data_IF_880317200700
#
_entry.id   IF_880317200700
#
_cell.length_a   1.000
_cell.length_b   1.000
_cell.length_c   1.000
_cell.angle_alpha   90.00
_cell.angle_beta   90.00
_cell.angle_gamma   90.00
#
_symmetry.space_group_name_H-M   'P 1'
#
loop_
_entity.id
_entity.type
_entity.pdbx_description
1 polymer ?
#
# COMPACT_ATOMS: atom_id res chain seq x y z
N UNK A 1 -7.72 -20.11 8.45
CA UNK A 1 -6.44 -18.35 8.66
C UNK A 1 -7.30 -17.91 9.86
N UNK A 2 -5.72 -17.32 10.49
CA UNK A 2 -6.16 -16.69 12.08
C UNK A 2 -6.51 -14.81 11.59
N UNK A 3 -6.96 -14.29 12.92
CA UNK A 3 -7.21 -12.73 12.55
C UNK A 3 -5.90 -12.25 12.01
N UNK A 4 -4.86 -12.48 12.68
CA UNK A 4 -3.50 -11.96 12.25
C UNK A 4 -3.16 -11.96 10.92
N UNK A 5 -3.14 -13.51 10.28
CA UNK A 5 -2.63 -13.85 9.20
C UNK A 5 -3.79 -12.64 8.44
N UNK A 6 -4.78 -12.92 8.66
CA UNK A 6 -5.77 -12.43 8.17
C UNK A 6 -5.38 -10.79 7.46
N UNK A 7 -5.42 -10.22 8.81
CA UNK A 7 -4.71 -8.51 8.98
C UNK A 7 -3.42 -8.22 7.74
N UNK A 8 -2.35 -9.07 8.43
CA UNK A 8 -1.36 -9.25 7.32
C UNK A 8 -1.05 -9.95 5.66
N UNK A 9 -2.00 -10.75 5.43
CA UNK A 9 -2.68 -10.31 4.06
C UNK A 9 -2.82 -9.87 3.52
N UNK A 10 -4.39 -9.24 3.74
CA UNK A 10 -4.69 -8.00 3.62
C UNK A 10 -3.99 -6.62 3.51
N UNK A 11 -3.40 -6.34 4.24
CA UNK A 11 -2.07 -5.53 4.38
C UNK A 11 -0.93 -5.54 3.56
N UNK A 12 -0.67 -7.06 3.16
CA UNK A 12 -0.06 -6.99 1.51
C UNK A 12 -0.79 -7.08 0.60
N UNK A 13 -1.69 -7.99 0.29
CA UNK A 13 -2.69 -8.30 -1.08
C UNK A 13 -3.72 -6.90 -1.12
N UNK A 14 -4.05 -6.48 -0.23
CA UNK A 14 -5.47 -5.65 -0.38
C UNK A 14 -6.31 -6.19 0.31
N UNK A 15 -7.91 -5.93 -0.30
CA UNK A 15 -9.22 -6.20 0.01
C UNK A 15 -8.86 -8.01 -0.08
N UNK A 16 -9.57 -8.70 1.34
CA UNK A 16 -9.81 -9.93 1.21
C UNK A 16 -11.01 -10.39 0.23
N UNK A 17 -11.16 -11.70 -0.60
CA UNK A 17 -12.22 -12.37 -0.95
C UNK A 17 -12.73 -12.74 0.60
N UNK A 18 -14.17 -12.85 0.36
CA UNK A 18 -14.63 -13.37 0.96
C UNK A 18 -15.85 -14.63 0.38
N UNK A 19 -16.47 -15.58 1.30
CA UNK A 19 -17.35 -16.29 -0.09
C UNK A 19 -18.46 -16.32 0.65
N UNK A 20 -19.47 -16.87 0.06
CA UNK A 20 -21.08 -16.47 0.21
C UNK A 20 -21.16 -16.71 1.62
N UNK A 21 -21.98 -15.66 2.19
CA UNK A 21 -21.84 -15.71 4.06
C UNK A 21 -21.13 -15.68 4.98
N UNK A 22 -19.49 -16.13 3.95
CA UNK A 22 -18.48 -15.89 5.26
C UNK A 22 -18.35 -14.61 6.11
N UNK A 23 -18.44 -14.66 7.22
CA UNK A 23 -17.78 -13.77 8.04
C UNK A 23 -16.58 -12.92 7.55
N UNK A 24 -16.44 -12.02 7.93
CA UNK A 24 -15.61 -11.05 8.13
C UNK A 24 -14.50 -11.29 9.13
N UNK A 25 -13.03 -11.41 9.14
CA UNK A 25 -12.50 -11.44 10.12
C UNK A 25 -12.16 -10.38 11.22
N UNK A 26 -12.35 -10.78 12.48
CA UNK A 26 -12.19 -10.34 13.71
C UNK A 26 -11.63 -8.78 13.09
N UNK A 27 -12.19 -7.59 13.53
CA UNK A 27 -10.97 -6.08 13.32
C UNK A 27 -11.40 -5.75 12.02
N UNK A 28 -12.24 -6.59 11.20
CA UNK A 28 -12.36 -5.98 10.14
C UNK A 28 -13.61 -5.64 9.46
N UNK A 29 -14.22 -4.95 8.45
CA UNK A 29 -15.07 -4.68 7.80
C UNK A 29 -15.89 -5.49 6.85
N UNK A 30 -16.84 -6.19 6.88
CA UNK A 30 -17.52 -6.70 5.37
C UNK A 30 -18.03 -6.23 4.86
N UNK A 31 -17.47 -5.90 3.44
CA UNK A 31 -18.52 -5.80 2.01
C UNK A 31 -18.90 -6.59 1.44
N UNK A 32 -20.57 -6.90 1.59
CA UNK A 32 -21.11 -7.64 0.75
C UNK A 32 -21.57 -6.88 -0.61
N UNK A 33 -21.05 -7.92 -2.03
CA UNK A 33 -21.83 -8.00 -2.87
C UNK A 33 -23.28 -8.54 -2.65
N UNK A 34 -23.97 -8.38 -3.79
CA UNK A 34 -25.25 -8.88 -4.13
C UNK A 34 -25.77 -9.78 -4.49
N UNK A 35 -24.39 -10.88 -4.57
CA UNK A 35 -24.40 -12.42 -4.93
C UNK A 35 -24.17 -13.23 -3.52
N UNK A 36 -23.80 -12.44 -3.08
CA UNK A 36 -23.66 -13.00 -1.40
C UNK A 36 -22.47 -13.27 -0.96
N UNK A 37 -21.33 -13.00 -1.94
CA UNK A 37 -19.86 -12.85 -1.79
C UNK A 37 -19.52 -11.32 -1.05
N UNK A 38 -18.39 -11.28 -0.77
CA UNK A 38 -17.91 -10.00 -0.39
C UNK A 38 -16.42 -9.86 -0.10
N UNK A 39 -15.82 -8.48 0.31
CA UNK A 39 -14.87 -8.60 0.79
C UNK A 39 -14.22 -8.12 2.42
N UNK A 40 -13.21 -8.44 2.84
CA UNK A 40 -12.89 -8.20 4.16
C UNK A 40 -11.76 -6.99 3.98
N UNK A 41 -12.32 -5.43 4.56
CA UNK A 41 -11.20 -4.46 4.81
C UNK A 41 -10.91 -4.51 6.47
N UNK A 42 -9.24 -3.83 6.27
CA UNK A 42 -9.04 -3.66 7.22
C UNK A 42 -9.41 -1.94 7.97
N UNK A 43 -9.83 -2.22 8.98
CA UNK A 43 -10.22 -0.69 9.72
C UNK A 43 -8.98 -0.43 10.51
N UNK A 44 -8.76 0.99 10.34
CA UNK A 44 -7.71 1.45 11.94
C UNK A 44 -8.62 1.85 12.63
N UNK A 45 -7.42 2.14 14.04
CA UNK A 45 -8.27 1.77 15.30
C UNK A 45 -8.68 3.44 15.33
N UNK A 46 -10.14 3.65 16.14
CA UNK A 46 -11.09 4.71 16.56
C UNK A 46 -10.99 5.67 15.11
N UNK A 47 -11.34 4.84 14.07
CA UNK A 47 -11.27 5.78 12.70
C UNK A 47 -10.64 6.51 12.36
N UNK A 48 -9.01 6.48 13.14
CA UNK A 48 -7.75 7.48 12.12
C UNK A 48 -7.60 7.43 11.16
N UNK A 49 -7.04 8.30 10.16
CA UNK A 49 -6.21 7.46 8.96
C UNK A 49 -5.10 8.49 9.11
N UNK A 50 -4.30 7.96 8.32
CA UNK A 50 -2.76 8.54 7.26
C UNK A 50 -2.79 10.03 7.61
N UNK A 51 -3.87 10.88 7.71
CA UNK A 51 -3.88 11.92 7.82
C UNK A 51 -3.08 12.73 9.05
N UNK A 52 -3.21 11.78 10.05
CA UNK A 52 -2.41 12.10 11.00
C UNK A 52 -1.08 12.41 11.25
N UNK A 53 -0.69 11.52 10.37
CA UNK A 53 0.92 11.97 9.87
C UNK A 53 1.36 13.18 9.48
N UNK A 54 0.88 13.96 9.46
CA UNK A 54 0.58 15.81 8.91
C UNK A 54 0.53 16.48 10.30
N UNK A 55 -0.30 16.04 10.95
CA UNK A 55 -0.18 16.59 12.22
C UNK A 55 1.09 16.52 13.22
N UNK A 56 1.46 15.16 13.19
CA UNK A 56 2.66 14.68 14.04
C UNK A 56 4.00 15.30 13.15
N UNK A 57 3.98 15.84 11.81
CA UNK A 57 5.16 15.87 10.48
C UNK A 57 6.19 15.05 10.69
N UNK A 58 5.46 13.84 10.30
CA UNK A 58 5.88 12.68 10.45
C UNK A 58 5.91 11.97 9.02
N UNK A 59 6.94 12.08 7.78
CA UNK A 59 6.91 11.62 6.77
C UNK A 59 6.38 10.75 6.05
N UNK A 60 5.27 10.29 5.24
CA UNK A 60 4.70 9.59 4.56
C UNK A 60 5.57 8.63 3.61
N UNK A 61 4.93 7.33 3.41
CA UNK A 61 5.64 6.41 2.23
C UNK A 61 5.57 7.23 1.29
N UNK A 62 6.28 7.71 0.10
CA UNK A 62 6.08 8.47 -1.30
C UNK A 62 5.48 7.75 -1.91
N UNK A 63 3.90 8.45 -2.16
CA UNK A 63 3.15 8.04 -3.46
C UNK A 63 3.49 9.01 -4.48
N UNK A 64 4.18 8.11 -5.92
CA UNK A 64 4.55 8.86 -6.81
C UNK A 64 3.70 9.58 -7.35
N UNK A 65 3.88 11.07 -7.80
CA UNK A 65 2.83 11.51 -8.46
C UNK A 65 1.03 12.00 -7.89
N UNK A 66 1.31 12.07 -6.26
CA UNK A 66 0.37 11.84 -5.58
C UNK A 66 -0.87 13.25 -5.76
N UNK A 67 -0.73 14.17 -6.23
CA UNK A 67 -1.52 14.96 -7.00
C UNK A 67 -1.81 14.37 -8.19
N UNK A 68 -1.53 14.28 -9.12
CA UNK A 68 -2.00 13.51 -10.65
C UNK A 68 -3.10 12.40 -10.05
N UNK A 69 -2.46 11.48 -8.80
CA UNK A 69 -3.33 10.32 -8.85
C UNK A 69 -5.02 10.68 -8.05
N UNK A 70 -4.65 11.58 -6.85
CA UNK A 70 -5.79 12.27 -6.48
C UNK A 70 -7.01 12.73 -7.03
N UNK A 71 -6.40 13.55 -8.03
CA UNK A 71 -6.97 13.90 -9.51
C UNK A 71 -7.77 12.92 -10.30
N UNK A 72 -7.23 11.94 -10.51
CA UNK A 72 -7.65 10.90 -11.38
C UNK A 72 -9.16 10.33 -10.78
N UNK A 73 -8.61 9.94 -9.56
CA UNK A 73 -9.57 9.16 -8.44
C UNK A 73 -10.75 10.56 -8.58
N UNK A 74 -10.39 11.88 -8.50
CA UNK A 74 -11.89 12.67 -7.95
C UNK A 74 -12.54 12.72 -9.42
N UNK A 75 -11.59 12.29 -10.74
CA UNK A 75 -12.14 12.16 -11.93
C UNK A 75 -13.32 11.19 -12.61
N UNK A 76 -12.44 9.57 -11.97
CA UNK A 76 -13.34 8.53 -11.57
C UNK A 76 -14.26 8.64 -10.92
N UNK A 77 -14.64 9.25 -9.47
CA UNK A 77 -15.54 9.25 -8.67
C UNK A 77 -16.71 10.07 -8.89
N UNK A 78 -16.61 11.31 -10.03
CA UNK A 78 -17.21 11.70 -10.81
C UNK A 78 -17.96 11.19 -11.76
N UNK A 79 -17.22 10.33 -12.68
CA UNK A 79 -17.80 9.16 -13.78
C UNK A 79 -18.79 8.47 -13.45
N UNK A 80 -18.68 7.78 -11.99
CA UNK A 80 -18.90 6.90 -11.25
C UNK A 80 -19.96 7.12 -10.16
N UNK A 81 -20.45 7.84 -9.71
CA UNK A 81 -20.98 8.39 -8.60
C UNK A 81 -22.20 9.27 -9.27
N UNK A 82 -23.08 8.53 -10.08
CA UNK A 82 -24.20 9.16 -11.07
C UNK A 82 -25.09 9.44 -9.72
N UNK A 83 -25.69 9.01 -9.34
CA UNK A 83 -26.77 9.76 -7.83
C UNK A 83 -25.68 9.73 -6.89
N UNK A 84 -26.14 11.07 -6.07
CA UNK A 84 -25.36 11.51 -5.25
C UNK A 84 -25.85 11.41 -3.88
N UNK A 85 -27.36 10.93 -4.36
CA UNK A 85 -28.31 10.50 -3.17
C UNK A 85 -28.05 9.41 -2.69
N UNK A 86 -27.32 8.32 -2.99
CA UNK A 86 -26.76 6.98 -2.98
C UNK A 86 -25.03 7.07 -2.31
N UNK A 87 -24.62 6.17 -1.34
CA UNK A 87 -23.80 5.84 -1.19
C UNK A 87 -22.68 5.73 -2.32
N UNK A 88 -21.30 5.82 -2.57
CA UNK A 88 -20.73 6.55 -3.55
C UNK A 88 -20.12 5.10 -4.21
N UNK A 89 -20.20 3.82 -3.29
CA UNK A 89 -20.09 2.71 -3.90
C UNK A 89 -20.75 1.62 -3.95
N UNK A 90 -20.86 0.55 -4.88
CA UNK A 90 -19.71 0.45 -5.96
C UNK A 90 -19.95 1.80 -6.73
N UNK A 91 -20.92 2.68 -7.10
CA UNK A 91 -21.12 3.22 -7.79
C UNK A 91 -21.68 2.68 -9.38
N UNK A 92 -22.00 3.29 -10.60
CA UNK A 92 -22.15 2.99 -11.77
C UNK A 92 -20.72 2.56 -12.17
N UNK A 93 -20.55 1.79 -13.19
CA UNK A 93 -19.84 1.49 -14.23
C UNK A 93 -19.20 2.50 -15.39
N UNK A 94 -18.06 2.94 -15.69
CA UNK A 94 -18.03 4.32 -16.31
C UNK A 94 -16.94 3.78 -17.03
N UNK A 95 -16.86 4.24 -18.73
CA UNK A 95 -15.59 4.16 -19.44
C UNK A 95 -14.17 4.97 -18.95
N UNK A 96 -13.44 4.25 -19.16
CA UNK A 96 -11.77 4.57 -19.32
C UNK A 96 -11.60 5.96 -19.84
N UNK A 97 -12.54 6.21 -20.78
CA UNK A 97 -12.46 7.67 -21.81
C UNK A 97 -13.06 8.30 -20.99
N UNK A 98 -14.06 8.27 -20.26
CA UNK A 98 -14.87 8.86 -19.59
C UNK A 98 -14.07 10.00 -18.26
N UNK A 99 -13.68 8.85 -18.15
CA UNK A 99 -12.22 9.47 -16.64
C UNK A 99 -11.64 9.99 -17.13
N UNK A 100 -10.87 9.39 -18.43
CA UNK A 100 -9.45 10.52 -19.13
C UNK A 100 -9.94 11.96 -19.57
N UNK A 101 -11.78 12.07 -20.11
CA UNK A 101 -11.82 13.15 -20.19
C UNK A 101 -12.50 14.42 -19.35
N UNK A 102 -12.96 13.43 -18.07
CA UNK A 102 -13.36 14.26 -16.67
C UNK A 102 -11.66 14.77 -16.39
N UNK A 103 -10.90 13.95 -16.14
CA UNK A 103 -9.01 14.42 -15.79
C UNK A 103 -9.14 15.30 -16.62
N UNK A 104 -8.94 15.55 -17.52
CA UNK A 104 -8.31 16.82 -18.96
C UNK A 104 -9.24 17.56 -18.39
N UNK A 105 -10.56 17.94 -18.43
CA UNK A 105 -11.60 19.25 -18.01
C UNK A 105 -11.00 19.50 -16.49
N UNK A 106 -10.25 18.27 -15.27
CA UNK A 106 -10.27 19.27 -14.44
C UNK A 106 -8.73 19.84 -14.11
N UNK A 107 -7.70 19.55 -15.36
CA UNK A 107 -6.47 20.13 -15.22
C UNK A 107 -6.13 21.13 -16.44
N UNK A 108 -7.29 21.17 -16.84
CA UNK A 108 -7.47 22.43 -18.16
C UNK A 108 -6.30 22.08 -19.24
N UNK A 109 -5.50 21.01 -19.28
CA UNK A 109 -4.59 20.74 -20.16
C UNK A 109 -4.80 19.49 -20.98
N UNK A 110 -4.14 19.13 -22.17
CA UNK A 110 -4.59 17.95 -23.02
C UNK A 110 -3.45 17.60 -23.75
N UNK A 111 -2.44 17.10 -22.93
CA UNK A 111 -1.31 16.63 -24.00
C UNK A 111 -1.06 15.00 -23.83
N UNK A 112 -0.91 14.06 -24.74
CA UNK A 112 -0.21 12.66 -24.62
C UNK A 112 0.30 12.76 -23.29
N UNK A 113 0.95 12.76 -23.12
CA UNK A 113 2.03 12.74 -21.72
C UNK A 113 1.08 12.96 -20.52
N UNK A 114 0.36 13.87 -20.34
CA UNK A 114 -0.58 13.58 -19.21
C UNK A 114 -1.97 12.74 -19.08
N UNK A 115 -2.07 12.39 -20.30
CA UNK A 115 -3.02 10.98 -20.61
C UNK A 115 -2.56 9.72 -20.33
N UNK A 116 -0.84 9.43 -20.66
CA UNK A 116 0.00 8.56 -20.23
C UNK A 116 0.17 8.51 -18.95
N UNK A 117 0.37 9.75 -17.89
CA UNK A 117 -0.06 9.72 -16.27
C UNK A 117 -1.10 9.78 -16.08
N UNK A 118 -2.61 9.66 -16.47
CA UNK A 118 -3.56 9.32 -16.26
C UNK A 118 -4.08 8.02 -16.07
N UNK A 119 -3.57 7.30 -17.29
CA UNK A 119 -3.57 5.55 -17.47
C UNK A 119 -2.71 4.97 -16.00
N UNK A 120 -1.43 5.66 -16.04
CA UNK A 120 -0.74 5.51 -14.66
C UNK A 120 -1.12 5.69 -13.47
N UNK A 121 -2.25 6.23 -13.41
CA UNK A 121 -2.82 6.52 -12.24
C UNK A 121 -3.99 5.64 -12.16
N UNK A 122 -4.07 5.31 -12.55
CA UNK A 122 -5.43 4.37 -12.98
C UNK A 122 -4.59 3.12 -12.63
N UNK A 123 -3.79 2.64 -13.01
CA UNK A 123 -3.27 1.42 -12.51
C UNK A 123 -3.00 1.35 -11.28
N UNK A 124 -2.28 2.38 -10.56
CA UNK A 124 -1.97 2.30 -9.24
C UNK A 124 -2.92 2.72 -8.20
N UNK A 125 -4.35 3.22 -8.61
CA UNK A 125 -5.43 3.33 -7.90
C UNK A 125 -6.16 1.98 -8.01
N UNK A 126 -5.81 1.20 -9.27
CA UNK A 126 -6.98 -0.27 -9.57
C UNK A 126 -5.70 -0.93 -7.96
N UNK A 127 -4.47 -1.07 -8.56
CA UNK A 127 -3.11 -2.11 -7.75
C UNK A 127 -3.67 -1.65 -6.07
N UNK A 128 -4.33 -0.47 -5.87
CA UNK A 128 -4.53 -0.16 -4.39
C UNK A 128 -6.11 0.09 -3.97
N UNK A 129 -6.89 -0.84 -4.69
CA UNK A 129 -8.00 -0.86 -4.45
C UNK A 129 -9.07 0.21 -4.42
N UNK A 130 -8.38 1.72 -4.83
CA UNK A 130 -9.45 2.57 -4.91
C UNK A 130 -10.13 2.41 -6.01
N UNK A 131 -10.18 1.89 -7.40
CA UNK A 131 -10.56 1.90 -8.56
C UNK A 131 -10.51 0.41 -8.91
N UNK A 132 -11.50 -0.14 -9.58
CA UNK A 132 -11.76 -1.49 -10.24
C UNK A 132 -11.57 -0.95 -11.68
N UNK A 133 -10.83 -1.98 -12.69
CA UNK A 133 -10.23 -1.01 -13.92
C UNK A 133 -10.41 -2.66 -14.47
N UNK A 134 -11.00 -2.83 -15.34
CA UNK A 134 -11.34 -4.08 -16.39
C UNK A 134 -11.97 -4.05 -17.55
N UNK A 135 -11.41 -4.38 -18.40
CA UNK A 135 -11.67 -4.59 -20.15
C UNK A 135 -12.24 -2.88 -20.36
N UNK A 136 -11.32 -2.07 -19.84
CA UNK A 136 -11.61 -0.70 -20.26
C UNK A 136 -12.28 -0.04 -19.93
N UNK A 137 -13.36 -0.23 -18.73
CA UNK A 137 -14.13 0.02 -17.72
C UNK A 137 -13.60 0.07 -16.18
N UNK A 138 -13.88 1.56 -15.32
CA UNK A 138 -13.32 1.88 -14.02
C UNK A 138 -15.05 1.40 -13.37
N UNK A 139 -14.47 0.40 -12.14
CA UNK A 139 -15.86 1.09 -10.93
C UNK A 139 -15.14 1.71 -9.80
N UNK A 140 -15.83 2.01 -8.84
CA UNK A 140 -15.36 2.36 -7.57
C UNK A 140 -15.06 1.07 -6.85
N UNK A 141 -13.35 1.63 -6.25
CA UNK A 141 -12.93 0.17 -5.44
C UNK A 141 -13.44 0.04 -4.08
N UNK A 142 -13.53 -0.94 -3.56
CA UNK A 142 -13.80 -1.63 -1.90
C UNK A 142 -13.63 -0.19 -1.20
N UNK A 143 -12.26 0.35 -1.08
CA UNK A 143 -11.84 1.21 -0.23
C UNK A 143 -12.46 2.95 -0.15
N UNK A 144 -13.62 3.01 -1.10
CA UNK A 144 -14.67 4.04 -1.24
C UNK A 144 -15.42 3.96 -0.38
N UNK A 145 -15.60 2.40 -0.07
CA UNK A 145 -16.86 2.22 1.02
C UNK A 145 -16.30 2.27 2.79
N UNK A 146 -15.21 2.54 2.54
CA UNK A 146 -14.42 2.65 3.83
C UNK A 146 -14.75 4.53 3.90
N UNK A 147 -15.16 5.30 3.46
CA UNK A 147 -15.98 6.75 3.62
C UNK A 147 -16.73 6.73 4.46
N UNK A 148 -16.51 7.72 5.84
CA UNK A 148 -17.18 7.44 6.54
C UNK A 148 -18.60 8.34 5.99
N UNK A 149 -20.04 8.08 6.62
CA UNK A 149 -20.89 8.84 6.05
C UNK A 149 -21.02 10.32 5.76
N UNK A 150 -20.69 10.46 7.52
CA UNK A 150 -20.71 11.72 7.42
C UNK A 150 -19.55 12.81 6.57
N UNK A 151 -18.65 12.25 5.62
CA UNK A 151 -18.04 12.43 5.20
C UNK A 151 -18.50 13.26 3.82
N UNK A 152 -20.05 12.22 3.11
CA UNK A 152 -20.64 11.98 2.03
C UNK A 152 -21.32 13.47 1.38
N UNK A 153 -21.48 14.57 2.59
CA UNK A 153 -21.82 15.62 2.68
C UNK A 153 -20.67 16.62 1.72
N UNK A 154 -19.99 16.60 2.22
CA UNK A 154 -18.89 17.53 1.57
C UNK A 154 -18.27 16.80 0.44
N UNK A 155 -18.48 15.37 0.50
CA UNK A 155 -17.59 15.32 -1.02
C UNK A 155 -19.14 15.03 -1.94
N UNK A 156 -20.31 15.25 -1.68
CA UNK A 156 -21.07 15.85 -2.74
C UNK A 156 -21.09 16.91 -3.14
N UNK A 157 -20.41 18.02 -2.42
CA UNK A 157 -20.29 19.19 -2.43
C UNK A 157 -19.01 19.50 -3.59
N UNK A 158 -18.16 18.89 -3.36
CA UNK A 158 -16.96 18.69 -4.07
C UNK A 158 -17.48 18.08 -5.68
N UNK A 159 -18.20 16.84 -5.83
CA UNK A 159 -18.58 16.48 -6.85
C UNK A 159 -19.51 17.27 -7.85
N UNK A 160 -19.84 18.25 -6.86
CA UNK A 160 -21.01 19.32 -7.77
C UNK A 160 -20.18 20.42 -8.53
N UNK A 161 -19.00 20.85 -7.92
CA UNK A 161 -17.95 22.12 -8.42
C UNK A 161 -17.35 21.43 -9.34
N UNK A 162 -17.03 19.70 -9.53
CA UNK A 162 -16.34 19.13 -10.69
C UNK A 162 -16.49 19.94 -12.00
N UNK A 163 -15.58 19.99 -12.94
CA UNK A 163 -16.19 19.89 -14.31
C UNK A 163 -16.93 18.80 -14.71
N UNK A 164 -17.55 18.86 -16.12
CA UNK A 164 -17.92 17.73 -16.54
C UNK A 164 -16.52 17.51 -17.74
N UNK A 165 -16.41 16.26 -18.35
CA UNK A 165 -15.90 16.78 -19.43
C UNK A 165 -17.17 16.50 -20.69
N UNK A 166 -16.75 17.65 -21.48
CA UNK A 166 -17.96 17.73 -22.58
C UNK A 166 -18.98 19.30 -21.92
N UNK A 167 -18.50 20.36 -22.36
CA UNK A 167 -19.56 21.32 -23.27
C UNK A 167 -19.27 21.34 -24.53
N UNK A 168 -19.34 20.64 -25.42
CA UNK A 168 -18.90 20.10 -26.45
C UNK A 168 -18.97 18.63 -27.66
N UNK A 169 -19.20 17.53 -27.29
CA UNK A 169 -19.76 16.13 -27.99
C UNK A 169 -21.35 15.96 -27.57
N UNK A 170 -21.98 16.90 -28.17
CA UNK A 170 -23.41 16.06 -27.86
C UNK A 170 -23.64 15.42 -29.41
N UNK A 171 -24.08 14.15 -28.92
CA UNK A 171 -24.32 12.93 -29.86
C UNK A 171 -23.79 11.48 -30.10
N UNK A 172 -23.63 10.71 -28.68
CA UNK A 172 -23.15 9.51 -28.81
C UNK A 172 -24.66 8.94 -27.84
N UNK A 173 -25.84 8.64 -28.53
CA UNK A 173 -26.82 8.08 -27.98
C UNK A 173 -26.29 6.53 -27.10
N UNK A 174 -26.69 7.13 -25.84
CA UNK A 174 -26.41 5.45 -24.89
C UNK A 174 -27.67 4.84 -25.55
N UNK A 175 -27.34 3.83 -26.10
CA UNK A 175 -28.39 2.93 -26.41
C UNK A 175 -28.67 2.05 -24.90
N UNK A 176 -30.13 2.23 -24.58
CA UNK A 176 -30.06 1.64 -23.61
C UNK A 176 -29.50 -0.30 -23.65
N UNK A 177 -28.81 -0.47 -22.50
CA UNK A 177 -28.35 -1.92 -22.23
C UNK A 177 -29.86 -2.59 -21.73
N UNK A 178 -30.42 -3.75 -23.11
CA UNK A 178 -31.52 -4.35 -22.76
C UNK A 178 -31.72 -4.88 -21.22
N UNK A 179 -32.11 -4.59 -20.39
CA UNK A 179 -33.55 -5.31 -19.61
C UNK A 179 -33.39 -6.85 -19.34
N UNK A 180 -32.14 -6.79 -18.43
CA UNK A 180 -32.49 -7.96 -17.50
C UNK A 180 -31.73 -7.38 -16.17
N UNK A 181 -32.56 -6.69 -15.24
CA UNK A 181 -31.76 -6.11 -14.17
C UNK A 181 -32.02 -7.80 -13.26
N UNK A 182 -30.83 -8.39 -12.53
CA UNK A 182 -30.70 -9.29 -11.83
C UNK A 182 -31.56 -8.54 -10.09
N UNK A 183 -32.07 -9.27 -9.55
CA UNK A 183 -32.86 -8.64 -8.15
C UNK A 183 -31.30 -8.27 -7.61
N UNK A 184 -31.84 -6.87 -7.12
CA UNK A 184 -30.43 -6.09 -6.70
C UNK A 184 -30.67 -6.34 -5.02
N UNK A 185 -30.03 -7.27 -4.37
CA UNK A 185 -29.50 -7.46 -3.35
C UNK A 185 -28.44 -6.38 -3.05
N UNK A 186 -28.99 -5.14 -2.57
CA UNK A 186 -27.95 -3.53 -2.33
C UNK A 186 -26.38 -4.34 -1.68
N UNK A 187 -25.56 -4.03 -2.31
CA UNK A 187 -24.14 -4.26 -1.59
C UNK A 187 -23.96 -3.41 -0.60
N UNK A 188 -23.29 -4.11 0.62
CA UNK A 188 -23.98 -3.55 2.28
C UNK A 188 -22.46 -3.47 2.87
N UNK A 189 -22.64 -2.27 3.42
CA UNK A 189 -21.37 -2.35 4.67
C UNK A 189 -21.61 -2.61 5.94
N UNK A 190 -21.14 -3.82 6.54
CA UNK A 190 -20.84 -4.03 8.27
C UNK A 190 -19.82 -3.69 8.88
N UNK A 191 -20.39 -2.27 9.78
CA UNK A 191 -19.46 -1.65 10.89
C UNK A 191 -18.73 -3.29 11.94
N UNK A 192 -17.30 -2.94 11.55
CA UNK A 192 -15.97 -3.46 12.24
C UNK A 192 -16.50 -3.61 13.73
N UNK A 193 -16.25 -4.91 14.02
CA UNK A 193 -16.00 -4.90 16.08
C UNK A 193 -15.29 -4.09 16.12
N UNK A 194 -14.98 -3.23 17.45
CA UNK A 194 -13.91 -2.90 18.06
C UNK A 194 -13.00 -3.78 18.73
N UNK A 195 -11.90 -3.95 17.90
CA UNK A 195 -10.97 -5.31 18.48
C UNK A 195 -10.10 -4.31 19.37
N UNK A 196 -10.22 -3.34 19.40
CA UNK A 196 -9.03 -2.61 20.50
C UNK A 196 -9.40 -1.89 21.63
N UNK A 197 -11.24 -1.48 21.47
CA UNK A 197 -11.45 -1.24 22.96
C UNK A 197 -11.29 -1.75 24.57
N UNK A 198 -11.09 -2.86 24.40
CA UNK A 198 -10.48 -3.44 25.97
C UNK A 198 -9.39 -3.37 25.82
N UNK A 199 -7.98 -2.79 25.35
CA UNK A 199 -7.16 -1.72 25.36
C UNK A 199 -6.72 -0.55 25.63
N UNK A 200 -8.16 0.50 24.65
CA UNK A 200 -7.54 1.05 24.82
C UNK A 200 -8.99 1.93 25.84
N UNK A 201 -9.81 1.63 26.06
CA UNK A 201 -10.61 1.84 27.59
C UNK A 201 -10.20 2.07 28.44
N UNK A 202 -9.20 1.60 29.36
CA UNK A 202 -8.38 2.26 30.70
C UNK A 202 -7.94 3.52 30.28
N UNK A 203 -7.49 4.08 28.91
CA UNK A 203 -7.24 4.97 29.06
C UNK A 203 -8.16 6.90 28.60
N UNK A 204 -7.51 7.91 29.49
CA UNK A 204 -8.44 8.94 28.91
C UNK A 204 -7.93 9.61 27.32
N UNK A 205 -9.21 9.99 27.16
CA UNK A 205 -9.05 10.24 25.50
C UNK A 205 -8.21 10.67 25.10
N UNK A 206 -7.14 11.46 25.62
CA UNK A 206 -5.61 12.06 25.41
C UNK A 206 -4.66 11.14 25.09
N UNK A 207 -4.79 9.97 26.00
CA UNK A 207 -3.99 9.06 26.09
C UNK A 207 -4.61 7.69 24.81
N UNK A 208 -5.46 7.88 24.82
CA UNK A 208 -6.34 6.99 23.66
C UNK A 208 -5.50 7.52 22.15
N UNK A 209 -5.79 9.07 21.93
CA UNK A 209 -5.45 9.87 20.65
C UNK A 209 -3.91 9.76 20.79
N UNK A 210 -2.86 9.75 22.02
CA UNK A 210 -1.64 9.67 21.66
C UNK A 210 -1.16 7.75 21.02
N UNK A 211 -1.92 6.99 21.62
CA UNK A 211 -1.53 5.36 21.62
C UNK A 211 -1.91 5.29 19.46
N UNK A 212 -3.47 5.93 19.44
CA UNK A 212 -3.80 6.06 17.75
C UNK A 212 -2.94 6.56 17.06
N UNK A 213 -2.35 7.93 17.23
CA UNK A 213 -1.45 8.53 16.80
C UNK A 213 -0.25 7.83 16.67
N UNK A 214 0.57 6.72 17.53
CA UNK A 214 1.96 5.95 17.42
C UNK A 214 1.55 5.16 16.54
N UNK A 215 0.92 4.33 16.62
CA UNK A 215 -0.21 3.21 15.57
C UNK A 215 0.05 3.44 14.01
N UNK A 216 -0.69 4.72 14.12
CA UNK A 216 -0.61 4.83 12.80
C UNK A 216 0.98 5.70 11.93
N UNK A 217 1.65 5.97 13.19
CA UNK A 217 2.67 6.66 12.47
C UNK A 217 3.80 5.66 12.12
N UNK A 218 3.71 4.41 13.12
CA UNK A 218 4.86 2.97 12.70
C UNK A 218 4.11 2.60 11.61
N UNK A 219 2.84 2.47 11.39
CA UNK A 219 2.64 1.87 10.48
C UNK A 219 2.75 2.25 9.20
N UNK A 220 2.74 3.43 9.06
CA UNK A 220 2.45 4.26 7.62
C UNK A 220 4.01 5.15 7.63
N UNK A 221 4.55 5.69 8.89
CA UNK A 221 5.66 6.77 8.28
C UNK A 221 6.76 5.64 7.08
N UNK A 222 7.46 6.43 6.28
CA UNK A 222 8.71 5.95 5.46
C UNK A 222 9.85 5.61 6.11
N UNK A 223 10.03 6.54 7.43
CA UNK A 223 11.38 6.19 8.18
C UNK A 223 10.60 5.72 9.28
N UNK A 224 11.76 5.05 10.32
CA UNK A 224 11.41 4.78 11.82
C UNK A 224 11.54 6.18 12.21
N UNK A 225 10.00 6.33 13.41
CA UNK A 225 9.88 7.39 14.05
C UNK A 225 10.36 7.48 15.38
N UNK A 226 10.84 8.80 15.45
CA UNK A 226 11.89 8.99 16.40
C UNK A 226 10.56 9.13 18.03
N UNK A 227 11.31 8.43 18.80
CA UNK A 227 10.19 8.63 20.34
C UNK A 227 9.75 9.69 20.71
N UNK A 228 10.86 11.01 20.29
CA UNK A 228 10.18 12.19 21.10
C UNK A 228 9.15 12.83 20.68
N UNK A 229 8.97 12.35 19.25
CA UNK A 229 7.88 13.05 18.44
C UNK A 229 6.52 12.60 18.99
N UNK A 230 6.03 11.23 19.68
CA UNK A 230 5.05 10.39 19.77
C UNK A 230 4.92 10.00 21.74
N UNK A 231 4.54 11.06 22.11
CA UNK A 231 4.47 10.40 23.86
C UNK A 231 4.49 8.87 23.86
N UNK A 232 3.03 8.24 23.44
CA UNK A 232 2.75 6.74 23.41
C UNK A 232 4.58 6.08 23.22
N UNK A 233 5.26 6.48 22.15
CA UNK A 233 7.02 5.76 21.90
C UNK A 233 7.45 5.72 23.36
N UNK A 234 7.33 6.52 24.20
CA UNK A 234 8.00 7.01 25.32
C UNK A 234 7.93 5.70 26.73
N UNK A 235 6.53 6.45 27.22
CA UNK A 235 5.23 5.91 28.35
C UNK A 235 5.64 4.06 27.72
N UNK A 236 6.38 3.34 28.57
CA UNK A 236 5.93 1.56 28.93
C UNK A 236 4.71 0.68 28.83
N UNK A 237 4.07 2.03 29.43
CA UNK A 237 2.23 1.26 29.33
C UNK A 237 1.93 1.70 28.24
N UNK A 238 1.65 2.73 27.67
CA UNK A 238 1.39 2.93 26.40
C UNK A 238 1.93 2.54 25.45
N UNK A 239 3.44 2.53 25.29
CA UNK A 239 4.13 1.60 24.46
C UNK A 239 3.44 -0.34 23.91
N UNK A 240 2.91 -0.67 25.56
CA UNK A 240 2.96 -1.90 25.79
C UNK A 240 1.32 -1.95 24.83
N UNK A 241 0.60 -1.08 25.19
CA UNK A 241 -0.71 -1.21 24.38
C UNK A 241 -0.57 -0.93 23.02
N UNK A 242 -0.26 -0.45 22.56
CA UNK A 242 0.30 -0.19 21.27
C UNK A 242 1.29 -1.48 20.41
N UNK A 243 1.55 -2.20 20.95
CA UNK A 243 2.12 -3.20 20.75
C UNK A 243 1.43 -4.80 20.72
N UNK A 244 0.46 -4.40 21.80
CA UNK A 244 -0.64 -5.64 21.57
C UNK A 244 -1.91 -5.17 20.60
N UNK A 245 -2.11 -3.73 20.35
CA UNK A 245 -2.72 -3.53 19.18
C UNK A 245 -2.00 -4.25 18.02
N UNK A 246 -0.59 -3.89 17.72
CA UNK A 246 0.23 -4.36 16.10
C UNK A 246 -0.09 -5.52 16.28
N UNK A 247 0.09 -6.53 17.58
CA UNK A 247 -0.01 -8.01 17.28
C UNK A 247 -1.18 -8.93 16.60
N UNK A 248 -2.23 -7.93 17.44
CA UNK A 248 -3.83 -8.45 17.04
C UNK A 248 -3.87 -8.27 15.29
N UNK A 249 -3.08 -7.87 15.05
CA UNK A 249 -2.89 -7.48 13.49
C UNK A 249 -1.83 -8.51 12.86
N UNK A 250 -1.17 -9.32 13.31
CA UNK A 250 0.21 -9.66 13.25
C UNK A 250 1.69 -9.09 12.73
N UNK A 251 1.56 -8.01 13.49
CA UNK A 251 2.45 -6.80 13.77
C UNK A 251 3.12 -6.97 14.50
N UNK A 252 4.21 -6.39 14.96
CA UNK A 252 5.46 -6.37 15.82
C UNK A 252 6.06 -5.14 15.90
N UNK A 253 6.29 -4.52 16.61
CA UNK A 253 6.90 -2.91 17.08
C UNK A 253 8.19 -3.01 17.66
N UNK A 254 9.26 -2.49 16.56
CA UNK A 254 10.52 -2.88 16.47
C UNK A 254 11.06 -1.51 16.51
N UNK A 255 12.10 -1.55 17.77
CA UNK A 255 12.79 -0.75 17.82
C UNK A 255 14.12 -0.62 17.35
N UNK A 256 14.52 0.96 16.90
CA UNK A 256 15.96 1.05 16.03
C UNK A 256 16.87 2.52 17.01
N UNK A 257 17.51 2.03 17.64
CA UNK A 257 17.48 3.09 19.00
C UNK A 257 16.96 3.96 19.03
N UNK A 258 16.58 5.17 19.48
CA UNK A 258 15.45 5.73 19.94
C UNK A 258 14.26 6.01 18.80
N UNK A 259 14.53 5.32 17.45
CA UNK A 259 13.23 5.24 16.82
C UNK A 259 12.73 4.04 16.58
N UNK A 260 11.18 4.11 16.62
CA UNK A 260 10.41 2.99 16.08
C UNK A 260 10.03 3.23 14.42
N UNK A 261 9.04 1.38 14.19
CA UNK A 261 8.17 1.00 13.51
C UNK A 261 7.92 -0.18 13.51
N UNK A 262 7.16 -0.67 12.81
CA UNK A 262 6.02 -1.86 12.71
C UNK A 262 6.89 -2.44 11.79
N UNK A 263 6.77 -4.05 12.16
CA UNK A 263 7.22 -5.28 10.43
C UNK A 263 5.93 -6.49 10.75
N UNK A 264 5.89 -7.77 10.32
CA UNK A 264 5.31 -8.38 10.36
C UNK A 264 6.17 -9.19 11.23
N UNK A 265 4.97 -10.55 11.75
CA UNK A 265 5.36 -11.14 12.72
C UNK A 265 6.01 -12.02 12.45
N UNK A 266 7.31 -12.77 13.22
CA UNK A 266 7.86 -14.06 12.37
C UNK A 266 6.70 -15.16 11.74
N UNK A 267 5.51 -15.53 12.75
CA UNK A 267 5.24 -16.87 12.66
C UNK A 267 3.62 -16.30 11.42
N UNK A 268 3.46 -15.37 11.18
CA UNK A 268 2.94 -14.77 10.39
C UNK A 268 3.16 -14.93 9.01
N UNK A 269 5.09 -13.75 9.03
CA UNK A 269 5.33 -14.07 7.31
C UNK A 269 5.60 -15.65 6.98
N UNK A 270 5.72 -16.55 7.66
CA UNK A 270 5.66 -18.23 7.40
C UNK A 270 4.17 -18.44 6.69
N UNK A 271 3.24 -17.69 6.62
CA UNK A 271 2.18 -18.17 5.96
C UNK A 271 1.86 -17.55 4.96
N UNK A 272 1.53 -16.02 5.18
CA UNK A 272 1.20 -15.16 4.16
C UNK A 272 1.31 -14.90 3.01
N UNK A 273 2.91 -15.94 2.22
CA UNK A 273 3.37 -15.90 1.20
C UNK A 273 3.76 -14.25 0.51
N UNK A 274 4.12 -14.15 -1.10
CA UNK A 274 4.92 -13.05 -1.19
C UNK A 274 3.70 -12.68 -2.26
N UNK A 275 3.12 -11.06 -2.29
CA UNK A 275 2.73 -10.58 -3.76
C UNK A 275 3.71 -9.84 -4.93
N UNK A 276 5.43 -10.32 -4.93
CA UNK A 276 5.95 -9.67 -5.21
C UNK A 276 6.29 -10.30 -6.77
N UNK A 277 6.13 -10.60 -7.72
CA UNK A 277 6.74 -11.74 -8.39
C UNK A 277 7.81 -12.21 -8.79
N UNK A 278 8.06 -12.99 -9.81
CA UNK A 278 9.23 -13.45 -10.27
C UNK A 278 10.32 -12.34 -10.93
N UNK A 279 10.00 -11.94 -11.62
CA UNK A 279 10.81 -10.65 -12.51
C UNK A 279 11.32 -9.86 -11.21
N UNK A 280 9.96 -9.03 -10.60
CA UNK A 280 10.56 -7.83 -8.89
C UNK A 280 11.52 -8.87 -8.25
N UNK A 281 11.52 -10.01 -7.87
CA UNK A 281 12.40 -10.58 -7.06
C UNK A 281 13.79 -11.18 -7.22
N UNK A 282 13.75 -11.22 -8.72
CA UNK A 282 14.93 -10.93 -9.37
C UNK A 282 15.36 -10.22 -9.23
N UNK A 283 15.17 -8.97 -10.12
CA UNK A 283 15.60 -7.50 -10.00
C UNK A 283 15.87 -6.81 -8.87
N UNK A 284 14.97 -7.23 -7.54
CA UNK A 284 15.80 -6.83 -6.60
C UNK A 284 16.61 -7.22 -5.58
N UNK A 285 16.70 -9.00 -6.01
CA UNK A 285 18.40 -9.24 -5.11
C UNK A 285 19.33 -8.77 -5.98
N UNK A 286 19.13 -8.56 -7.81
CA UNK A 286 20.43 -7.88 -8.47
C UNK A 286 20.68 -6.16 -7.37
N UNK A 287 19.70 -5.68 -7.14
CA UNK A 287 19.46 -4.73 -6.18
C UNK A 287 20.65 -4.60 -5.02
N UNK A 288 20.08 -5.40 -4.30
CA UNK A 288 20.75 -5.88 -3.28
C UNK A 288 22.24 -6.59 -2.80
N UNK A 289 22.07 -7.00 -4.39
CA UNK A 289 24.08 -7.73 -4.23
C UNK A 289 24.42 -6.38 -4.81
N UNK A 290 24.29 -5.55 -5.46
CA UNK A 290 25.19 -4.26 -5.58
C UNK A 290 25.10 -3.32 -4.82
N UNK A 291 24.15 -3.08 -3.83
CA UNK A 291 23.73 -2.22 -2.91
C UNK A 291 24.63 -2.58 -1.51
N UNK A 292 24.05 -4.13 -1.18
CA UNK A 292 24.29 -4.11 0.17
C UNK A 292 25.29 -5.59 -0.08
N UNK A 293 25.49 -6.72 -0.54
CA UNK A 293 25.98 -7.60 -0.17
C UNK A 293 27.97 -7.32 -0.84
N UNK A 294 27.97 -6.48 -2.09
CA UNK A 294 29.35 -6.57 -2.51
C UNK A 294 29.85 -5.20 -1.39
N UNK A 295 29.11 -3.72 -1.24
CA UNK A 295 29.85 -3.09 -0.49
C UNK A 295 29.74 -3.46 1.51
N UNK A 296 29.25 -4.48 1.82
CA UNK A 296 29.38 -5.18 3.14
C UNK A 296 30.75 -6.18 2.97
N UNK A 297 30.73 -6.59 1.61
CA UNK A 297 32.04 -7.82 1.67
C UNK A 297 33.35 -6.51 1.42
N UNK A 298 33.00 -5.67 1.09
CA UNK A 298 34.42 -5.07 1.08
C UNK A 298 34.35 -3.76 2.46
N UNK A 299 33.69 -4.45 3.42
CA UNK A 299 33.82 -3.72 4.40
C UNK A 299 33.15 -2.03 4.73
N UNK A 300 32.49 -1.58 3.17
CA UNK A 300 31.84 -0.23 3.52
C UNK A 300 30.88 0.14 4.01
N UNK A 301 29.73 -1.44 4.26
CA UNK A 301 28.20 -1.11 4.89
C UNK A 301 28.58 -2.17 6.27
N UNK A 302 27.91 -1.78 7.27
CA UNK A 302 27.80 -2.38 8.54
C UNK A 302 26.68 -3.71 8.28
N UNK A 303 26.92 -4.73 8.97
CA UNK A 303 26.63 -6.25 8.95
C UNK A 303 24.63 -6.12 9.21
N UNK A 304 24.44 -5.10 9.83
CA UNK A 304 23.20 -5.34 10.25
C UNK A 304 22.14 -4.11 9.23
N UNK A 305 23.09 -3.21 8.41
CA UNK A 305 22.72 -2.08 7.68
C UNK A 305 22.13 -2.54 6.74
N UNK A 306 20.69 -2.41 6.16
CA UNK A 306 19.69 -2.67 5.22
C UNK A 306 19.35 -1.37 4.42
N UNK A 307 19.96 -0.53 4.96
CA UNK A 307 20.59 0.92 4.08
C UNK A 307 21.66 1.13 3.62
N UNK A 308 21.45 1.37 1.87
CA UNK A 308 23.20 1.11 1.96
C UNK A 308 22.89 2.65 0.87
N UNK A 309 24.21 3.87 1.29
CA UNK A 309 24.59 4.24 0.78
C UNK A 309 25.01 4.52 -1.05
N UNK A 310 25.16 3.11 -1.29
CA UNK A 310 25.69 3.07 -2.21
C UNK A 310 24.87 2.19 -3.40
N UNK A 311 24.16 3.13 -4.80
CA UNK A 311 23.61 2.78 -5.28
C UNK A 311 24.07 1.33 -6.60
N UNK A 312 22.89 0.69 -6.38
CA UNK A 312 23.33 -0.27 -7.97
C UNK A 312 22.69 0.38 -8.93
N UNK A 313 23.43 0.40 -9.89
CA UNK A 313 23.72 1.27 -11.19
C UNK A 313 22.56 1.07 -12.21
N UNK A 314 21.96 1.08 -12.79
CA UNK A 314 21.23 0.71 -14.10
C UNK A 314 21.94 -0.14 -14.84
N UNK A 315 22.84 0.58 -15.57
CA UNK A 315 24.00 -0.09 -16.86
C UNK A 315 23.58 -1.41 -16.08
N UNK A 316 24.69 -1.52 -14.57
CA UNK A 316 25.05 -2.82 -13.99
C UNK A 316 23.96 -3.63 -13.52
N UNK A 317 22.70 -3.47 -13.50
CA UNK A 317 21.73 -4.35 -13.58
C UNK A 317 21.21 -4.59 -15.02
N UNK A 318 21.32 -3.89 -15.86
CA UNK A 318 21.33 -4.54 -17.42
C UNK A 318 22.15 -5.26 -17.73
N UNK A 319 23.22 -5.58 -17.46
CA UNK A 319 24.41 -6.41 -17.81
C UNK A 319 24.00 -7.81 -17.28
N UNK A 320 23.33 -7.67 -16.02
CA UNK A 320 23.65 -9.03 -15.29
C UNK A 320 22.06 -9.53 -15.50
N UNK A 321 21.02 -9.05 -15.79
CA UNK A 321 19.86 -9.20 -15.80
C UNK A 321 19.62 -10.52 -17.06
N UNK A 322 18.82 -10.95 -16.84
CA UNK A 322 18.63 -12.01 -18.23
C UNK A 322 16.64 -11.58 -18.63
N UNK A 323 16.18 -10.41 -18.10
CA UNK A 323 15.03 -9.82 -18.32
C UNK A 323 15.34 -9.13 -20.18
N UNK A 324 14.54 -8.73 -20.62
CA UNK A 324 14.31 -7.37 -21.60
C UNK A 324 14.30 -6.64 -20.66
N UNK A 325 14.72 -5.51 -21.51
CA UNK A 325 15.31 -3.82 -20.71
C UNK A 325 13.49 -3.50 -20.28
N UNK A 326 12.54 -3.44 -21.11
CA UNK A 326 11.24 -3.20 -20.60
C UNK A 326 10.22 -3.98 -19.41
N UNK A 327 10.50 -5.20 -19.41
CA UNK A 327 10.38 -5.85 -18.41
C UNK A 327 11.13 -5.47 -16.71
N UNK A 328 12.21 -5.42 -16.97
CA UNK A 328 13.56 -4.84 -16.10
C UNK A 328 13.02 -3.26 -15.70
N UNK A 329 12.26 -2.61 -16.59
CA UNK A 329 12.10 -1.44 -15.88
C UNK A 329 10.51 -1.09 -15.41
N UNK A 330 9.97 -2.02 -15.97
CA UNK A 330 8.47 -2.39 -15.59
C UNK A 330 8.26 -2.71 -13.97
N UNK A 331 9.60 -4.16 -13.49
CA UNK A 331 9.95 -4.41 -12.21
C UNK A 331 10.71 -3.53 -11.49
N UNK A 332 11.81 -2.65 -11.48
CA UNK A 332 11.98 -1.22 -10.89
C UNK A 332 10.70 -0.36 -10.66
N UNK A 333 9.98 -0.34 -11.33
CA UNK A 333 9.10 0.78 -11.43
C UNK A 333 7.90 -0.19 -10.44
N UNK A 334 7.26 -1.36 -10.52
CA UNK A 334 6.28 -2.24 -9.38
C UNK A 334 7.47 -1.99 -8.21
N UNK A 335 9.04 -2.51 -7.85
CA UNK A 335 9.53 -2.15 -6.53
C UNK A 335 8.97 -1.36 -5.66
N UNK A 336 9.57 -0.03 -6.74
CA UNK A 336 9.32 1.41 -6.33
C UNK A 336 8.38 1.47 -5.76
N UNK A 337 7.43 1.11 -6.49
CA UNK A 337 5.63 1.54 -5.98
C UNK A 337 5.44 0.69 -4.55
N UNK A 338 6.22 -0.48 -4.47
CA UNK A 338 6.55 -1.32 -3.29
C UNK A 338 6.79 -0.33 -1.92
N UNK A 339 7.63 0.49 -1.99
CA UNK A 339 8.55 0.88 -1.29
C UNK A 339 10.11 -0.05 -0.90
N UNK A 340 10.19 -1.11 -2.35
CA UNK A 340 11.48 -1.78 -1.55
C UNK A 340 12.59 -2.06 -2.15
N UNK A 341 12.72 -0.42 -2.99
CA UNK A 341 13.67 0.02 -4.00
C UNK A 341 12.88 1.85 -3.74
N UNK A 342 14.44 2.42 -3.73
CA UNK A 342 14.19 3.94 -3.94
C UNK A 342 15.49 4.06 -5.13
N UNK A 343 15.22 5.08 -6.27
CA UNK A 343 15.55 5.12 -7.25
C UNK A 343 16.96 7.22 -6.44
N UNK A 344 17.70 6.71 -6.55
CA UNK A 344 19.28 7.89 -6.29
C UNK A 344 18.96 8.54 -7.44
N UNK A 345 19.20 9.68 -8.03
CA UNK A 345 19.63 10.40 -8.88
C UNK A 345 21.07 10.58 -8.95
N UNK A 346 21.36 10.25 -10.11
CA UNK A 346 23.17 10.84 -10.38
C UNK A 346 23.25 12.00 -11.55
N UNK A 347 22.57 13.39 -10.95
CA UNK A 347 23.07 14.09 -12.09
C UNK A 347 21.95 14.08 -13.16
N UNK A 348 22.89 14.19 -14.64
CA UNK A 348 22.59 13.77 -15.29
C UNK A 348 22.46 12.73 -16.22
N UNK A 349 22.81 11.57 -15.76
CA UNK A 349 23.40 10.28 -16.06
C UNK A 349 22.10 9.33 -15.66
N UNK A 350 22.08 7.91 -15.92
CA UNK A 350 20.97 7.30 -15.44
C UNK A 350 20.91 6.64 -14.20
N UNK A 351 20.12 7.31 -12.95
CA UNK A 351 20.57 7.45 -11.79
C UNK A 351 20.53 5.84 -11.09
N UNK A 352 20.90 5.17 -10.32
CA UNK A 352 20.74 3.99 -9.61
C UNK A 352 19.96 3.57 -8.32
N UNK A 353 19.72 2.28 -8.04
CA UNK A 353 18.44 2.03 -7.54
C UNK A 353 19.07 1.07 -5.59
N UNK A 354 19.22 1.79 -4.48
CA UNK A 354 19.35 1.43 -2.91
C UNK A 354 17.73 0.85 -2.68
N UNK A 355 18.35 -0.09 -1.62
CA UNK A 355 16.65 -0.47 -1.02
C UNK A 355 16.05 0.62 0.08
N UNK A 356 14.46 0.15 -0.32
CA UNK A 356 13.48 1.36 0.17
C UNK A 356 13.29 1.21 1.45
N UNK A 357 12.26 1.90 2.06
CA UNK A 357 12.08 2.03 3.36
C UNK A 357 11.56 0.89 4.04
N UNK A 358 10.79 -0.30 2.69
CA UNK A 358 10.20 -1.70 3.59
C UNK A 358 11.34 -2.01 4.42
N UNK A 359 12.42 -1.85 3.74
CA UNK A 359 13.75 -2.51 4.60
C UNK A 359 14.03 -2.09 6.25
N UNK A 360 13.56 -1.00 6.63
CA UNK A 360 13.27 -0.88 7.97
C UNK A 360 12.46 -1.66 8.62
N UNK A 361 11.45 -2.41 8.55
CA UNK A 361 10.40 -3.00 8.62
C UNK A 361 10.60 -4.61 8.64
N UNK A 362 12.20 -4.84 8.55
CA UNK A 362 12.13 -5.77 8.44
C UNK A 362 12.83 -6.26 9.93
N UNK A 363 12.46 -7.51 10.74
CA UNK A 363 12.74 -8.04 12.10
C UNK A 363 13.82 -8.48 12.46
N UNK A 364 14.36 -8.24 13.20
CA UNK A 364 16.61 -9.20 13.52
C UNK A 364 16.24 -10.46 12.88
N UNK A 365 14.89 -11.36 12.75
CA UNK A 365 15.19 -12.53 12.47
C UNK A 365 15.40 -12.46 10.96
N UNK A 366 14.53 -11.41 10.37
CA UNK A 366 13.96 -11.18 9.14
C UNK A 366 15.30 -10.79 8.55
N UNK A 367 15.62 -9.97 8.83
CA UNK A 367 17.20 -9.06 8.60
C UNK A 367 17.96 -10.57 8.29
N UNK A 368 18.49 -11.44 9.63
CA UNK A 368 19.52 -12.45 9.77
C UNK A 368 18.77 -13.70 8.75
N UNK A 369 17.82 -13.96 8.25
CA UNK A 369 17.25 -14.41 6.66
C UNK A 369 17.80 -14.48 6.11
N UNK A 370 17.40 -13.00 5.69
CA UNK A 370 17.65 -12.53 4.30
C UNK A 370 18.95 -12.37 3.97
N UNK A 371 20.12 -11.72 5.20
CA UNK A 371 21.38 -11.89 5.01
C UNK A 371 21.92 -13.45 4.67
N UNK A 372 21.39 -14.58 5.22
CA UNK A 372 21.82 -15.70 5.35
C UNK A 372 21.87 -15.79 3.09
N UNK A 373 20.41 -15.95 3.06
CA UNK A 373 19.87 -15.75 1.48
C UNK A 373 20.76 -15.23 0.34
N UNK A 374 21.44 -14.02 1.10
CA UNK A 374 22.03 -13.05 0.01
C UNK A 374 23.24 -13.83 0.03
N UNK A 375 23.86 -13.73 1.40
CA UNK A 375 25.21 -14.56 1.39
C UNK A 375 25.06 -15.98 0.43
N UNK A 376 24.16 -16.93 0.40
CA UNK A 376 24.11 -17.75 -0.86
C UNK A 376 23.94 -17.06 -2.07
N UNK A 377 23.21 -16.45 -2.76
CA UNK A 377 23.09 -15.79 -3.75
C UNK A 377 24.39 -15.28 -4.40
N UNK A 378 25.21 -14.54 -3.52
CA UNK A 378 26.17 -13.79 -4.00
C UNK A 378 27.66 -14.63 -4.03
N UNK A 379 27.37 -15.51 -2.97
CA UNK A 379 28.71 -16.21 -2.74
C UNK A 379 28.13 -17.86 -2.43
N UNK A 380 27.77 -18.53 -3.69
CA UNK A 380 27.11 -20.14 -3.37
C UNK A 380 28.44 -20.91 -2.71
N UNK A 381 29.71 -21.16 -3.08
CA UNK A 381 30.79 -21.76 -2.85
C UNK A 381 31.92 -20.99 -1.87
N UNK A 382 31.46 -20.08 -1.40
CA UNK A 382 32.28 -19.87 -0.47
C UNK A 382 32.14 -20.60 1.10
N UNK A 383 32.95 -19.83 2.16
CA UNK A 383 33.31 -20.80 3.48
C UNK A 383 31.73 -20.72 3.76
N UNK A 384 31.74 -19.33 4.12
CA UNK A 384 30.44 -18.68 4.85
C UNK A 384 28.93 -19.29 4.23
N UNK A 385 28.97 -19.43 3.05
CA UNK A 385 27.64 -19.93 2.67
C UNK A 385 27.83 -21.42 3.05
N UNK A 386 28.81 -22.11 3.15
CA UNK A 386 28.88 -23.85 3.53
C UNK A 386 28.44 -23.71 5.35
N UNK A 387 29.25 -22.44 6.04
CA UNK A 387 28.38 -22.48 7.05
C UNK A 387 26.59 -22.40 7.43
N UNK A 388 26.52 -21.26 6.90
CA UNK A 388 25.06 -21.20 6.28
C UNK A 388 23.37 -22.02 5.89
N UNK A 389 24.65 -23.23 5.03
CA UNK A 389 23.93 -24.76 4.91
C UNK A 389 24.19 -25.50 6.01
N UNK A 390 25.18 -25.57 6.48
CA UNK A 390 25.32 -26.43 7.95
C UNK A 390 24.55 -26.06 9.17
N UNK A 391 24.53 -24.50 9.32
CA UNK A 391 23.85 -24.22 10.62
C UNK A 391 21.88 -24.74 10.24
N UNK A 392 21.52 -24.36 9.23
CA UNK A 392 20.06 -24.96 8.71
C UNK A 392 19.10 -26.82 8.97
N UNK A 393 21.20 -27.40 8.97
CA UNK A 393 20.28 -28.85 8.65
C UNK A 393 20.04 -29.34 10.31
#
# INVERSE_FOLDING_TARGET
>A
MTPEQAHARARATGPLPLGAGEPAPRGMVRLAHGDGTGLALQVWPDGATPSLLEEYQVAPVNVERSGETRRVLAAALKCCWTDLGADPWPGAPAPVEDVLSAYRALIGRGDDLMRNWAIGALRRLHDSAWLEVEDGVVRLGPRCACWPSESHAQLRELMRRLPTGDEGLTGLEVLPADGRAPAETAASVAPPEDVDEDLLGPFDERRRAEIVAAFIAVEHAAEPVHEARLPALRDPVLRRALAEMLQRRGRVLIQDREAWTSGYAPEVTAVTGTTVGEAERAVLVLVLIHSVAIPRADGLLPADSWLSPFPAQVEELRRHTRLPIGELEAALRTLRHAGLVTQVKAGEEAGGYTPGPQFHRLTPQARRGLQEELILAAGPHTPLAAAVRANRR
#
